data_IF_904200003041
#
_entry.id   IF_904200003041
#
_cell.length_a   1.000
_cell.length_b   1.000
_cell.length_c   1.000
_cell.angle_alpha   90.00
_cell.angle_beta   90.00
_cell.angle_gamma   90.00
#
_symmetry.space_group_name_H-M   'P 1'
#
loop_
_entity.id
_entity.type
_entity.pdbx_description
1 polymer ?
#
# COMPACT_ATOMS: atom_id res chain seq x y z
N UNK A 1 -10.32 5.93 -1.61
CA UNK A 1 -9.98 4.65 -2.12
C UNK A 1 -10.69 3.43 -1.93
N UNK A 2 -11.50 2.80 -2.93
CA UNK A 2 -12.09 2.12 -2.86
C UNK A 2 -11.48 0.56 -2.54
N UNK A 3 -12.31 -0.35 -1.65
CA UNK A 3 -11.78 -1.14 -0.96
C UNK A 3 -12.47 -2.31 -1.27
N UNK A 4 -12.10 -3.39 -1.32
CA UNK A 4 -12.53 -5.14 -0.99
C UNK A 4 -11.97 -5.88 -0.11
N UNK A 5 -11.22 -6.55 -0.24
CA UNK A 5 -10.51 -7.72 0.50
C UNK A 5 -10.17 -7.21 1.59
N UNK A 6 -9.66 -6.46 2.20
CA UNK A 6 -9.36 -5.85 3.37
C UNK A 6 -8.05 -6.40 3.91
N UNK A 7 -7.53 -7.28 3.55
CA UNK A 7 -6.17 -8.12 3.44
C UNK A 7 -4.79 -7.42 2.83
N UNK A 8 -4.79 -6.53 1.59
CA UNK A 8 -3.69 -6.72 1.23
C UNK A 8 -3.73 -7.33 -0.12
N UNK A 9 -4.45 -8.05 -0.48
CA UNK A 9 -4.36 -9.15 -1.90
C UNK A 9 -5.20 -8.76 -3.13
N UNK A 10 -6.24 -7.68 -2.99
CA UNK A 10 -6.86 -7.99 -4.37
C UNK A 10 -6.59 -5.88 -5.08
N UNK A 11 -5.66 -5.59 -4.68
CA UNK A 11 -5.12 -4.03 -5.37
C UNK A 11 -6.00 -3.02 -5.14
N UNK A 12 -7.75 -3.33 -4.63
CA UNK A 12 -8.36 -2.44 -4.97
C UNK A 12 -8.17 -0.99 -4.14
N UNK A 13 -7.36 -1.09 -2.83
CA UNK A 13 -6.95 -0.41 -2.20
C UNK A 13 -5.95 0.35 -2.81
N UNK A 14 -5.52 0.53 -3.52
CA UNK A 14 -3.69 0.21 -4.08
C UNK A 14 -3.57 2.64 -4.30
N UNK A 15 -2.97 2.91 -3.57
CA UNK A 15 -2.48 4.21 -3.78
C UNK A 15 -0.78 4.16 -3.54
N UNK A 16 -0.47 5.11 -4.70
CA UNK A 16 0.73 5.67 -4.68
C UNK A 16 1.61 6.55 -3.52
N UNK A 17 2.48 5.77 -2.93
CA UNK A 17 3.21 6.44 -1.93
C UNK A 17 4.43 7.34 -2.31
N UNK A 18 4.32 8.55 -2.00
CA UNK A 18 5.23 9.62 -2.95
C UNK A 18 6.56 9.87 -1.87
N UNK A 19 6.08 10.37 -0.89
CA UNK A 19 7.13 10.48 0.34
C UNK A 19 6.91 9.54 2.10
N UNK A 20 7.84 9.38 2.90
CA UNK A 20 7.78 8.64 3.98
C UNK A 20 7.94 7.05 3.76
N UNK A 21 7.55 6.43 5.05
CA UNK A 21 7.96 5.02 5.12
C UNK A 21 6.97 4.60 5.89
N UNK A 22 6.16 3.23 4.81
CA UNK A 22 5.09 2.24 5.36
C UNK A 22 5.73 1.23 6.00
N UNK A 23 5.16 0.33 6.97
CA UNK A 23 5.09 -1.18 7.30
C UNK A 23 3.85 -1.67 6.89
N UNK A 24 4.67 -3.01 5.92
CA UNK A 24 3.49 -3.76 5.13
C UNK A 24 3.37 -5.17 6.18
N UNK A 25 3.07 -6.02 6.54
CA UNK A 25 3.00 -7.16 6.66
C UNK A 25 3.41 -8.11 5.76
N UNK A 26 4.19 -9.80 5.60
CA UNK A 26 4.33 -10.57 5.29
C UNK A 26 3.03 -10.96 4.31
N UNK A 27 1.89 -10.53 5.05
CA UNK A 27 0.93 -11.46 4.87
C UNK A 27 0.00 -10.67 3.50
N UNK A 28 0.53 -9.12 3.27
CA UNK A 28 -0.10 -8.48 2.45
C UNK A 28 0.89 -8.71 1.16
N UNK A 29 0.13 -9.07 0.01
CA UNK A 29 0.23 -10.23 -1.15
C UNK A 29 0.22 -8.63 -1.99
N UNK A 30 1.59 -7.75 -2.16
CA UNK A 30 1.48 -7.04 -3.19
C UNK A 30 2.22 -7.74 -4.26
N UNK A 31 2.00 -7.06 -5.13
CA UNK A 31 2.15 -7.28 -6.41
C UNK A 31 3.75 -6.58 -6.39
N UNK A 32 4.86 -7.40 -7.02
CA UNK A 32 5.81 -7.30 -7.10
C UNK A 32 6.12 -5.63 -8.16
N UNK A 33 5.31 -5.40 -9.43
CA UNK A 33 5.23 -4.57 -10.54
C UNK A 33 4.65 -3.18 -9.43
N UNK A 34 3.95 -3.35 -8.35
CA UNK A 34 3.52 -2.67 -7.61
C UNK A 34 4.63 -1.57 -6.74
N UNK A 35 4.98 -2.43 -6.18
CA UNK A 35 6.47 -2.10 -4.97
C UNK A 35 7.47 -1.11 -6.36
N UNK A 36 7.67 -1.75 -7.20
CA UNK A 36 8.57 -1.02 -8.19
C UNK A 36 7.96 0.34 -8.54
N UNK A 37 6.94 0.34 -8.83
CA UNK A 37 6.29 1.60 -8.95
C UNK A 37 5.92 2.66 -7.73
N UNK A 38 6.27 1.99 -6.44
CA UNK A 38 5.79 2.76 -5.38
C UNK A 38 4.48 2.64 -4.97
N UNK A 39 3.83 1.63 -5.06
CA UNK A 39 3.04 1.33 -4.69
C UNK A 39 2.18 0.71 -3.80
N UNK A 40 1.31 1.31 -2.49
CA UNK A 40 1.03 0.22 -1.44
C UNK A 40 -0.12 0.14 -1.44
N UNK A 41 -0.73 -1.61 -0.69
CA UNK A 41 -2.06 -1.44 -0.16
C UNK A 41 -2.65 -0.84 1.04
N UNK A 42 -2.91 0.16 0.76
CA UNK A 42 -3.52 1.46 1.61
C UNK A 42 -4.06 0.56 3.19
N UNK A 43 -5.41 -0.71 2.91
CA UNK A 43 -5.71 -1.37 3.38
C UNK A 43 -4.71 -2.33 4.78
N UNK A 44 -3.56 -2.35 4.08
CA UNK A 44 -2.22 -3.42 5.02
C UNK A 44 -1.01 -2.53 5.27
N UNK A 45 -1.08 -1.09 5.38
CA UNK A 45 -0.20 -0.37 4.92
C UNK A 45 0.06 0.32 6.39
N UNK A 46 0.69 0.41 7.38
CA UNK A 46 1.07 1.40 8.42
C UNK A 46 2.02 2.08 8.16
N UNK A 47 1.91 3.94 8.13
CA UNK A 47 2.67 4.46 8.68
C UNK A 47 3.53 4.37 9.62
N UNK A 48 4.88 4.51 9.38
CA UNK A 48 5.87 4.65 10.57
C UNK A 48 6.80 5.73 10.18
N UNK A 49 6.49 7.02 9.80
CA UNK A 49 6.51 8.65 9.45
C UNK A 49 5.81 8.83 8.90
N UNK A 50 6.11 10.02 9.11
CA UNK A 50 5.13 11.43 8.29
C UNK A 50 5.08 10.60 6.82
N UNK A 51 3.63 10.79 6.45
CA UNK A 51 3.95 10.21 4.75
C UNK A 51 3.21 11.21 3.16
N UNK A 52 3.37 11.42 2.28
CA UNK A 52 2.66 11.70 1.44
C UNK A 52 2.12 10.66 0.57
N UNK A 53 0.71 10.50 -0.02
CA UNK A 53 0.20 9.84 -0.93
C UNK A 53 -0.20 10.26 -2.28
N UNK A 54 -0.28 9.85 -3.04
CA UNK A 54 -1.15 9.78 -4.09
C UNK A 54 -2.42 8.79 -4.10
N UNK A 55 -4.14 9.65 -3.71
CA UNK A 55 -4.93 8.53 -3.89
C UNK A 55 -5.67 8.34 -5.45
#
# INVERSE_FOLDING_TARGET
VENSCRSGECSMCRVKLLNGKVFQTSSAKIRQSDRQAGYIHSCAAYPISDIEIML
#
